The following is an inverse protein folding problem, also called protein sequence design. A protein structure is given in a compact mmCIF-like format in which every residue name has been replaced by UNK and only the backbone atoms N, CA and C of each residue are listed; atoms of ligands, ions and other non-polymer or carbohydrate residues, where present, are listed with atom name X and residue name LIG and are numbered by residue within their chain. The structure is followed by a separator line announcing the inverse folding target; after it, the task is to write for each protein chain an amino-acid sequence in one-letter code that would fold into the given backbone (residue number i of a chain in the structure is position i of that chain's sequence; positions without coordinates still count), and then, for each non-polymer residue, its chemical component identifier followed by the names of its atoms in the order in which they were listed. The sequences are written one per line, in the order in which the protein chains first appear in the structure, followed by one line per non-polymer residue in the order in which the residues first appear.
data_IF_029577017731
#
_entry.id   IF_029577017731
#
_cell.length_a   1.000
_cell.length_b   1.000
_cell.length_c   1.000
_cell.angle_alpha   90.00
_cell.angle_beta   90.00
_cell.angle_gamma   90.00
#
_symmetry.space_group_name_H-M   'P 1'
#
loop_
_entity.id
_entity.type
_entity.pdbx_description
1 polymer ?
#
# COMPACT_ATOMS: atom_id res chain seq x y z
N UNK A 1 14.38 -18.47 -5.91
CA UNK A 1 13.60 -18.48 -6.82
C UNK A 1 13.09 -17.50 -7.08
N UNK A 2 12.45 -17.50 -8.29
CA UNK A 2 12.62 -15.96 -9.06
C UNK A 2 11.06 -15.58 -8.33
N UNK A 3 10.75 -14.16 -8.52
CA UNK A 3 9.38 -12.96 -8.99
C UNK A 3 8.49 -13.45 -9.12
N UNK A 4 8.35 -14.38 -10.48
CA UNK A 4 7.32 -14.54 -11.56
C UNK A 4 5.95 -15.12 -10.89
N UNK A 5 4.99 -14.24 -11.16
CA UNK A 5 3.58 -15.04 -10.49
C UNK A 5 3.05 -14.24 -9.13
N UNK A 6 4.40 -13.87 -8.22
CA UNK A 6 3.85 -13.38 -6.82
C UNK A 6 3.15 -11.88 -7.52
N UNK A 7 2.12 -11.24 -6.39
CA UNK A 7 1.94 -10.02 -7.07
C UNK A 7 2.77 -9.00 -5.92
N UNK A 8 2.63 -8.16 -7.16
CA UNK A 8 3.69 -6.72 -6.48
C UNK A 8 2.21 -5.41 -6.27
N UNK A 9 1.31 -5.60 -7.02
CA UNK A 9 0.43 -4.61 -6.70
C UNK A 9 -0.71 -4.66 -7.47
N UNK A 10 -1.60 -3.38 -7.52
CA UNK A 10 -2.03 -3.15 -8.34
C UNK A 10 -1.86 -1.71 -9.22
N UNK A 11 -2.63 -1.49 -10.21
CA UNK A 11 -2.55 -0.38 -11.03
C UNK A 11 -4.08 0.08 -11.34
N UNK A 12 -4.18 1.06 -11.41
CA UNK A 12 -5.60 1.83 -11.54
C UNK A 12 -5.91 2.09 -12.88
N UNK A 13 -7.28 1.80 -13.51
CA UNK A 13 -7.82 1.64 -14.58
C UNK A 13 -8.22 2.72 -15.06
N UNK A 14 -8.02 3.45 -16.07
CA UNK A 14 -8.83 3.96 -16.80
C UNK A 14 -10.24 3.93 -16.60
N UNK A 15 -11.33 4.59 -16.02
CA UNK A 15 -12.45 4.40 -15.96
C UNK A 15 -13.57 5.48 -15.75
N UNK A 16 -14.66 5.31 -15.73
CA UNK A 16 -16.04 6.44 -15.98
C UNK A 16 -16.99 6.25 -14.70
N UNK A 17 -16.85 4.75 -13.97
CA UNK A 17 -17.57 4.25 -12.96
C UNK A 17 -17.09 5.15 -11.96
N UNK A 18 -18.12 5.05 -11.19
CA UNK A 18 -18.15 5.82 -9.45
C UNK A 18 -17.90 5.01 -8.66
N UNK A 19 -16.92 5.48 -7.59
CA UNK A 19 -16.59 5.11 -6.44
C UNK A 19 -17.52 5.94 -5.71
N UNK A 20 -18.96 5.13 -4.88
CA UNK A 20 -19.44 5.49 -3.97
C UNK A 20 -18.91 5.56 -2.27
N UNK A 21 -18.34 6.46 -2.11
CA UNK A 21 -17.86 6.55 -0.76
C UNK A 21 -18.50 6.37 0.57
N UNK A 22 -19.82 6.24 0.25
CA UNK A 22 -20.95 5.50 1.58
C UNK A 22 -20.93 4.07 1.27
N UNK A 23 -20.58 3.44 0.24
CA UNK A 23 -20.84 1.64 0.46
C UNK A 23 -19.51 0.90 0.64
N UNK A 24 -19.34 0.86 1.15
CA UNK A 24 -18.07 -0.14 1.70
C UNK A 24 -18.29 -1.91 0.81
N UNK A 25 -17.20 -2.46 0.02
CA UNK A 25 -17.18 -3.94 -0.30
C UNK A 25 -18.22 -3.68 -1.64
N UNK A 26 -18.79 -2.56 -2.13
CA UNK A 26 -19.66 -2.99 -2.90
C UNK A 26 -19.36 -2.38 -4.61
N UNK A 27 -17.89 -2.16 -4.63
CA UNK A 27 -17.26 -1.91 -5.75
C UNK A 27 -16.63 -3.11 -6.65
N UNK A 28 -16.85 -3.29 -7.79
CA UNK A 28 -15.96 -4.60 -8.36
C UNK A 28 -14.35 -4.33 -8.57
N UNK A 29 -13.85 -5.29 -7.96
CA UNK A 29 -11.89 -4.22 -7.73
C UNK A 29 -11.76 -4.33 -9.45
N UNK A 30 -11.99 -5.14 -10.49
CA UNK A 30 -11.67 -5.29 -11.48
C UNK A 30 -12.09 -4.00 -12.19
N UNK A 31 -13.15 -3.58 -12.26
CA UNK A 31 -13.35 -2.66 -13.26
C UNK A 31 -12.83 -1.25 -12.84
N UNK A 32 -11.49 -1.41 -11.77
CA UNK A 32 -10.75 -0.03 -11.65
C UNK A 32 -9.22 -0.18 -11.72
N UNK A 33 -9.19 -1.56 -10.97
CA UNK A 33 -8.02 -2.11 -10.54
C UNK A 33 -7.74 -3.38 -11.75
N UNK A 34 -6.01 -3.26 -12.00
CA UNK A 34 -5.74 -4.47 -12.42
C UNK A 34 -4.23 -5.12 -11.80
N UNK A 35 -4.11 -6.27 -11.48
CA UNK A 35 -3.17 -6.99 -10.56
C UNK A 35 -1.64 -6.45 -11.32
N UNK A 36 -0.63 -5.99 -11.01
CA UNK A 36 0.71 -6.57 -11.25
C UNK A 36 1.89 -6.98 -10.90
N UNK A 37 2.34 -7.49 -11.91
CA UNK A 37 3.40 -8.87 -11.26
C UNK A 37 4.82 -8.54 -11.83
N UNK A 38 5.86 -8.83 -10.94
CA UNK A 38 7.06 -8.44 -11.63
C UNK A 38 7.63 -9.10 -12.39
N UNK A 39 8.48 -9.25 -13.41
CA UNK A 39 10.13 -10.05 -14.02
C UNK A 39 9.94 -10.76 -12.90
N UNK A 40 10.61 -11.78 -13.86
CA UNK A 40 11.61 -13.27 -13.08
C UNK A 40 12.51 -12.55 -12.32
N UNK A 41 13.52 -11.49 -12.79
CA UNK A 41 14.24 -10.50 -12.31
C UNK A 41 13.63 -10.00 -10.84
N UNK A 42 12.71 -9.65 -11.01
CA UNK A 42 12.07 -8.69 -9.60
C UNK A 42 11.70 -7.13 -10.31
N UNK A 43 12.31 -6.97 -11.31
CA UNK A 43 11.63 -5.80 -12.20
C UNK A 43 10.40 -5.30 -12.51
N UNK A 44 9.60 -4.04 -11.78
CA UNK A 44 8.47 -3.46 -12.71
C UNK A 44 8.79 -2.20 -13.35
N UNK A 45 7.83 -1.67 -14.34
CA UNK A 45 7.73 -0.99 -15.03
C UNK A 45 6.47 -0.26 -14.72
N UNK A 46 6.79 0.97 -14.35
CA UNK A 46 6.08 2.09 -13.49
C UNK A 46 5.67 3.20 -14.69
N UNK A 47 4.58 3.35 -15.69
CA UNK A 47 4.25 3.98 -16.66
C UNK A 47 4.02 5.53 -16.04
N UNK A 48 4.63 6.79 -16.50
CA UNK A 48 4.21 8.01 -16.19
C UNK A 48 2.87 8.41 -15.70
N UNK A 49 2.56 8.79 -15.13
CA UNK A 49 1.17 9.62 -14.69
C UNK A 49 0.54 8.46 -14.01
N UNK A 50 0.18 7.18 -14.28
CA UNK A 50 -0.13 5.94 -13.73
C UNK A 50 -0.60 6.21 -12.38
N UNK A 51 -1.24 5.20 -11.55
CA UNK A 51 -1.24 5.15 -10.42
C UNK A 51 -1.17 3.62 -10.15
N UNK A 52 -0.21 3.79 -8.96
CA UNK A 52 -0.06 2.15 -8.32
C UNK A 52 -0.39 2.17 -6.82
N UNK A 53 -0.60 0.97 -6.41
CA UNK A 53 -0.99 0.24 -5.08
C UNK A 53 0.25 -0.79 -4.78
N UNK A 54 1.26 -0.08 -4.17
CA UNK A 54 2.76 -1.39 -3.66
C UNK A 54 2.10 -1.34 -2.19
N UNK A 55 2.66 -2.70 -1.41
CA UNK A 55 3.24 -2.48 -0.31
C UNK A 55 4.99 -1.98 -0.04
N UNK A 56 5.13 -1.92 1.26
CA UNK A 56 6.60 -1.96 1.70
C UNK A 56 7.03 -3.34 1.38
N UNK A 57 8.67 -3.48 1.76
CA UNK A 57 9.26 -5.07 1.97
C UNK A 57 9.32 -5.42 3.26
N UNK A 58 9.52 -3.97 3.60
CA UNK A 58 10.10 -3.89 5.57
C UNK A 58 8.50 -4.12 6.51
N UNK A 59 8.32 -4.58 7.01
CA UNK A 59 7.12 -4.39 8.45
C UNK A 59 7.43 -2.80 9.21
N UNK A 60 6.45 -1.78 8.96
CA UNK A 60 6.52 -0.87 9.73
C UNK A 60 5.80 -0.70 11.14
N UNK A 61 6.76 -0.79 12.48
CA UNK A 61 6.14 -0.54 13.97
C UNK A 61 5.88 1.01 14.35
N UNK A 62 4.74 1.47 14.69
CA UNK A 62 5.39 2.96 15.27
C UNK A 62 4.43 2.77 16.72
N UNK A 63 5.61 3.12 17.62
CA UNK A 63 5.36 2.64 18.93
C UNK A 63 3.88 3.98 19.36
N UNK A 64 3.35 3.83 21.18
CA UNK A 64 2.52 4.69 21.10
C UNK A 64 2.59 6.12 21.11
N UNK A 65 4.20 6.24 21.41
CA UNK A 65 4.46 7.83 21.77
C UNK A 65 5.00 8.35 20.41
N UNK A 66 5.01 7.82 19.08
CA UNK A 66 5.13 8.51 18.12
C UNK A 66 4.42 8.04 16.87
N UNK A 67 4.31 8.91 16.21
CA UNK A 67 3.28 9.03 14.72
C UNK A 67 4.62 9.15 13.50
N UNK A 68 4.22 8.46 12.74
CA UNK A 68 5.49 8.49 10.99
C UNK A 68 4.78 9.27 10.43
N UNK A 69 5.55 9.69 9.07
CA UNK A 69 5.26 9.83 7.78
C UNK A 69 6.00 9.02 6.59
N UNK A 70 5.22 9.04 6.03
CA UNK A 70 6.54 8.60 4.43
C UNK A 70 6.71 9.71 3.26
N UNK A 71 7.99 9.65 3.41
CA UNK A 71 8.15 10.76 2.60
C UNK A 71 8.99 10.24 1.50
N UNK A 72 9.10 10.81 0.62
CA UNK A 72 9.82 10.85 -0.90
C UNK A 72 11.78 10.44 -0.69
N UNK A 73 11.92 9.40 -1.29
CA UNK A 73 13.50 9.18 -1.11
C UNK A 73 14.54 10.29 -1.89
N UNK A 74 13.79 10.59 -2.99
CA UNK A 74 14.45 11.28 -3.72
C UNK A 74 13.60 12.08 -4.84
N UNK A 75 13.59 13.29 -5.15
CA UNK A 75 12.80 14.00 -6.14
C UNK A 75 12.85 13.79 -7.68
N UNK A 76 14.21 12.70 -7.56
CA UNK A 76 14.49 12.35 -9.57
C UNK A 76 14.11 10.93 -9.70
N UNK A 77 13.47 10.24 -8.51
CA UNK A 77 12.60 9.30 -9.07
C UNK A 77 11.45 9.01 -9.15
N UNK A 78 10.56 10.71 -9.74
CA UNK A 78 9.65 11.14 -9.25
C UNK A 78 8.73 11.53 -7.74
N UNK A 79 8.01 11.81 -7.97
CA UNK A 79 6.77 12.64 -6.40
C UNK A 79 6.50 10.71 -6.37
N UNK A 80 7.29 9.85 -6.27
CA UNK A 80 6.90 8.65 -5.06
C UNK A 80 6.32 9.36 -3.92
N UNK A 81 5.11 10.04 -4.47
CA UNK A 81 4.52 10.22 -2.77
C UNK A 81 3.43 8.90 -2.68
N UNK A 82 4.49 8.76 -1.39
CA UNK A 82 3.86 6.89 -0.87
C UNK A 82 2.97 6.87 -0.18
N UNK A 83 2.44 8.10 0.19
CA UNK A 83 1.15 8.45 0.60
C UNK A 83 0.09 9.70 -0.02
N UNK A 84 -0.86 9.35 0.09
CA UNK A 84 -2.10 10.77 -0.16
C UNK A 84 -2.56 10.73 1.59
N UNK A 85 -2.29 9.72 2.46
CA UNK A 85 -2.72 9.80 3.57
C UNK A 85 -1.69 10.11 4.60
N UNK A 86 -0.98 11.04 4.51
CA UNK A 86 -0.22 11.44 5.63
C UNK A 86 0.89 10.94 6.38
N UNK A 87 0.04 10.31 7.43
CA UNK A 87 0.63 9.61 8.91
C UNK A 87 0.52 7.99 9.20
N UNK A 88 1.40 7.63 9.77
CA UNK A 88 1.13 6.20 9.96
C UNK A 88 0.65 6.83 11.72
N UNK A 89 -0.38 6.17 12.08
CA UNK A 89 -0.58 6.22 13.69
C UNK A 89 -0.07 6.11 14.85
N UNK A 90 0.05 6.03 15.51
CA UNK A 90 0.60 5.89 17.22
C UNK A 90 -0.32 4.46 17.38
N UNK A 91 0.73 3.25 17.21
CA UNK A 91 0.27 1.89 17.52
C UNK A 91 0.08 0.85 16.15
N UNK A 92 0.47 2.08 14.83
CA UNK A 92 0.32 0.64 13.80
C UNK A 92 1.09 -0.10 13.44
N UNK A 93 1.12 -1.47 13.44
CA UNK A 93 1.87 -2.58 13.45
C UNK A 93 2.83 -2.65 14.49
N UNK A 94 2.19 -1.69 16.07
CA UNK A 94 2.53 -2.37 17.12
C UNK A 94 2.00 -2.91 18.06
N UNK A 95 0.25 -2.25 18.16
CA UNK A 95 -0.62 -3.02 18.71
C UNK A 95 -0.38 -2.09 20.69
N UNK A 96 -1.25 -2.52 21.21
CA UNK A 96 -1.72 -1.55 21.86
C UNK A 96 -0.53 -1.58 23.29
N UNK A 97 0.54 -2.62 23.28
CA UNK A 97 1.84 -3.19 24.23
C UNK A 97 2.64 -3.60 23.33
N UNK A 98 2.72 -3.30 22.43
CA UNK A 98 3.73 -4.36 21.76
C UNK A 98 4.21 -5.12 20.83
N UNK A 99 2.77 -5.88 21.41
CA UNK A 99 2.38 -7.12 20.78
C UNK A 99 2.31 -7.67 19.64
N UNK A 100 2.52 -6.66 18.24
CA UNK A 100 2.74 -6.71 17.11
C UNK A 100 3.96 -6.67 16.27
N UNK A 101 4.24 -7.51 15.48
CA UNK A 101 5.76 -7.40 14.95
C UNK A 101 5.91 -6.67 14.10
N UNK A 102 5.34 -5.67 13.66
CA UNK A 102 4.83 -4.45 12.38
C UNK A 102 4.06 -5.19 11.26
N UNK A 103 3.69 -4.39 10.44
CA UNK A 103 2.78 -4.23 9.32
C UNK A 103 2.92 -3.78 8.16
N UNK A 104 2.69 -4.09 7.03
CA UNK A 104 3.79 -3.49 6.20
C UNK A 104 2.64 -2.09 5.66
N UNK A 105 3.62 -1.43 5.26
CA UNK A 105 2.72 0.25 4.62
C UNK A 105 2.35 -0.19 3.17
N UNK A 106 1.02 0.11 2.98
CA UNK A 106 0.68 0.70 1.59
C UNK A 106 1.01 1.46 1.18
N UNK A 107 1.69 1.43 0.00
CA UNK A 107 2.34 2.61 -0.89
C UNK A 107 1.46 3.08 -1.89
N UNK A 108 0.93 4.19 -1.89
CA UNK A 108 0.40 4.66 -3.31
C UNK A 108 1.74 5.33 -4.11
N UNK A 109 1.32 5.41 -5.20
CA UNK A 109 3.02 5.39 -5.95
C UNK A 109 2.24 6.09 -7.41
N UNK A 110 2.22 7.14 -8.25
CA UNK A 110 2.29 8.41 -8.91
C UNK A 110 3.33 8.40 -9.58
N UNK A 111 3.99 7.75 -10.45
CA UNK A 111 5.47 8.29 -11.11
C UNK A 111 5.51 9.64 -12.37
N UNK A 112 6.37 10.36 -12.48
CA UNK A 112 6.32 11.70 -12.97
C UNK A 112 7.24 11.25 -14.56
N UNK A 113 7.74 10.38 -14.77
CA UNK A 113 8.21 9.66 -16.01
C UNK A 113 8.25 7.86 -15.44
N UNK A 114 8.17 7.33 -16.96
CA UNK A 114 8.21 6.08 -16.78
C UNK A 114 9.86 5.37 -15.92
N UNK A 115 9.60 4.91 -15.20
CA UNK A 115 10.75 4.35 -13.88
C UNK A 115 10.28 2.94 -14.05
N UNK A 116 11.22 1.75 -13.85
CA UNK A 116 11.74 0.70 -13.27
C UNK A 116 12.42 0.46 -12.21
N UNK A 117 11.24 -0.12 -11.49
CA UNK A 117 11.97 -0.57 -9.75
C UNK A 117 12.25 -2.00 -9.56
N UNK A 118 12.85 -2.32 -8.73
CA UNK A 118 13.12 -3.26 -8.35
C UNK A 118 12.91 -4.16 -6.59
N UNK A 119 12.99 -5.22 -6.95
CA UNK A 119 12.48 -6.30 -5.54
C UNK A 119 13.13 -5.71 -4.61
N UNK A 120 13.28 -5.09 -3.38
CA UNK A 120 14.24 -4.26 -2.43
C UNK A 120 14.79 -3.39 -2.50
N UNK A 121 14.57 -2.37 -3.97
CA UNK A 121 15.08 -0.81 -3.81
C UNK A 121 14.14 0.32 -3.06
N UNK A 122 15.22 0.81 -2.20
CA UNK A 122 14.37 2.19 -1.91
C UNK A 122 13.46 2.81 -2.59
N UNK A 123 12.74 3.09 -2.10
CA UNK A 123 11.69 3.99 -2.68
C UNK A 123 10.78 5.09 -1.80
N UNK A 124 11.32 4.99 -0.29
CA UNK A 124 10.58 6.06 0.65
C UNK A 124 11.16 6.35 1.70
N UNK A 125 11.43 6.74 2.37
CA UNK A 125 12.04 7.56 4.27
C UNK A 125 10.47 7.15 4.98
N UNK A 126 11.20 6.77 6.26
CA UNK A 126 10.23 6.83 7.15
C UNK A 126 10.74 7.63 8.52
N UNK A 127 9.70 8.93 8.46
CA UNK A 127 10.19 9.97 9.58
C UNK A 127 9.40 9.67 10.85
N UNK A 128 9.97 9.64 11.75
CA UNK A 128 9.04 9.37 13.30
C UNK A 128 9.21 10.57 14.13
N UNK A 129 8.06 11.11 14.39
CA UNK A 129 7.56 12.16 14.85
C UNK A 129 7.38 11.64 16.69
N UNK A 130 8.10 12.34 17.78
CA UNK A 130 7.47 12.59 18.90
C UNK A 130 5.93 13.08 19.14
N UNK A 131 5.34 12.58 19.65
CA UNK A 131 3.73 13.01 20.35
C UNK A 131 3.87 13.82 21.41
N UNK A 132 3.16 14.80 21.37
CA UNK A 132 3.02 15.45 23.01
C UNK A 132 2.74 14.35 24.40
N UNK A 133 1.90 13.89 23.68
CA UNK A 133 1.35 12.65 24.89
C UNK A 133 0.72 11.54 23.47
N UNK A 134 0.95 10.39 24.69
CA UNK A 134 0.37 8.81 23.94
C UNK A 134 -1.33 9.22 24.11
N UNK A 135 -1.75 8.84 22.10
CA UNK A 135 -3.41 8.69 22.06
C UNK A 135 -4.19 8.00 22.99
N UNK A 136 -5.34 8.19 23.50
CA UNK A 136 -6.50 7.63 24.31
C UNK A 136 -6.63 6.35 23.88
N UNK A 137 -6.30 6.47 22.49
CA UNK A 137 -7.29 5.49 21.27
C UNK A 137 -5.77 5.45 20.19
N UNK A 138 -5.27 4.49 20.37
CA UNK A 138 -4.38 3.61 19.43
C UNK A 138 -4.80 3.16 18.20
N UNK A 139 -3.90 3.37 16.89
CA UNK A 139 -4.62 2.69 16.05
C UNK A 139 -4.94 1.04 16.75
N UNK A 140 -6.13 0.69 15.76
CA UNK A 140 -6.64 -0.41 16.04
C UNK A 140 -7.54 -0.98 17.22
N UNK A 141 -7.92 0.32 18.31
CA UNK A 141 -8.33 0.26 19.14
C UNK A 141 -9.75 -0.11 18.69
N UNK A 142 -10.64 0.67 17.66
CA UNK A 142 -11.90 0.85 17.27
C UNK A 142 -12.12 -0.28 15.97
N UNK A 143 -11.17 -1.57 15.98
CA UNK A 143 -10.43 -1.88 14.72
C UNK A 143 -9.69 -1.31 13.92
N UNK A 144 -9.35 -2.27 12.75
CA UNK A 144 -8.25 -2.04 12.17
C UNK A 144 -8.76 -2.46 10.72
N UNK A 145 -8.03 -1.06 9.69
CA UNK A 145 -8.33 -1.97 8.34
C UNK A 145 -6.80 -2.17 7.32
N UNK A 146 -6.04 -2.01 8.07
CA UNK A 146 -4.66 -2.50 7.61
C UNK A 146 -3.70 -3.06 8.71
N UNK A 147 -4.11 -3.12 9.86
CA UNK A 147 -3.01 -3.85 10.98
C UNK A 147 -3.38 -5.93 10.48
N UNK A 148 -2.34 -6.09 10.35
CA UNK A 148 -1.89 -7.86 10.03
C UNK A 148 -2.21 -8.17 8.95
N UNK A 149 -1.58 -6.45 7.81
CA UNK A 149 -2.06 -6.84 6.23
C UNK A 149 -0.57 -7.86 5.58
N UNK A 150 -0.26 -8.67 5.07
CA UNK A 150 0.49 -9.25 4.94
C UNK A 150 1.05 -8.73 2.84
N UNK A 151 0.65 -7.56 2.50
CA UNK A 151 0.52 -7.15 1.06
C UNK A 151 -0.52 -5.81 0.88
N UNK A 152 -0.16 -5.64 -0.57
CA UNK A 152 -0.61 -4.45 -0.99
C UNK A 152 -2.12 -4.45 -0.69
N UNK A 153 -2.86 -3.33 -0.31
CA UNK A 153 -4.53 -3.65 -0.25
C UNK A 153 -5.20 -2.51 -0.66
N UNK A 154 -6.22 -3.00 -1.46
CA UNK A 154 -7.01 -1.98 -2.15
C UNK A 154 -8.05 -1.21 -0.74
N UNK A 155 -8.40 0.44 -1.63
CA UNK A 155 -9.68 0.52 -0.21
C UNK A 155 -10.71 -0.27 -0.05
N UNK A 156 -11.41 0.09 1.20
CA UNK A 156 -12.72 -0.45 2.27
C UNK A 156 -13.84 -0.99 1.22
N UNK A 157 -13.63 0.23 -0.02
CA UNK A 157 -15.11 0.22 -0.75
C UNK A 157 -15.25 -0.66 -1.69
N UNK A 158 -13.92 -1.28 -1.85
CA UNK A 158 -13.48 -2.22 -3.32
C UNK A 158 -14.02 -3.81 -2.41
N UNK A 159 -15.18 -4.49 -3.69
CA UNK A 159 -15.20 -5.97 -2.75
C UNK A 159 -13.91 -7.03 -3.24
N UNK A 160 -13.78 -8.11 -2.00
CA UNK A 160 -12.62 -8.73 -1.65
C UNK A 160 -11.42 -9.32 -3.11
N UNK A 161 -10.54 -9.42 -2.74
CA UNK A 161 -9.88 -9.46 -3.64
C UNK A 161 -9.57 -10.95 -4.31
N UNK A 162 -10.04 -11.55 -4.17
CA UNK A 162 -10.99 -13.07 -4.85
C UNK A 162 -10.74 -13.16 -5.85
N UNK A 163 -11.27 -11.81 -6.64
CA UNK A 163 -12.01 -11.68 -8.10
C UNK A 163 -10.94 -10.97 -8.90
N UNK A 164 -9.65 -10.81 -8.58
CA UNK A 164 -8.64 -9.98 -9.11
C UNK A 164 -7.60 -11.56 -10.03
N UNK A 165 -7.93 -12.67 -9.28
CA UNK A 165 -6.59 -13.67 -9.77
C UNK A 165 -7.40 -13.89 -11.20
N UNK A 166 -6.22 -13.99 -12.10
CA UNK A 166 -6.59 -14.59 -13.15
C UNK A 166 -6.96 -15.92 -13.25
N UNK A 167 -9.06 -16.28 -13.64
CA UNK A 167 -9.59 -17.04 -14.12
C UNK A 167 -8.91 -17.64 -15.29
N UNK A 168 -8.11 -19.14 -14.98
CA UNK A 168 -7.91 -19.93 -16.47
C UNK A 168 -8.91 -20.29 -16.72
N UNK A 169 -9.20 -19.41 -18.11
CA UNK A 169 -10.08 -20.08 -18.77
C UNK A 169 -9.72 -21.31 -19.28
N UNK A 170 -10.42 -22.76 -18.87
CA UNK A 170 -10.09 -23.76 -19.19
C UNK A 170 -11.48 -23.40 -20.93
N UNK A 171 -10.64 -23.42 -21.83
CA UNK A 171 -11.68 -24.22 -22.91
C UNK A 171 -11.85 -25.19 -22.93
#
# INVERSE_FOLDING_TARGET
AGYEGRLAGFEALPTEDVVDLGRVGSHAAEAFFRPIYPSESGKLTLEKDRFYILATKERVSVPNHLSAEMVPFSHHVGELRAHYAGFFDPGFGYGARGEINGTVGVLEVRPHETINIYHGQPICLMEFFRNSQPPARPYGFAGSNYQGQEGPKLAKYFAPKDALRPRTLAL
#
